data_IF_151324531393
#
_entry.id   IF_151324531393
#
_cell.length_a   1.000
_cell.length_b   1.000
_cell.length_c   1.000
_cell.angle_alpha   90.00
_cell.angle_beta   90.00
_cell.angle_gamma   90.00
#
_symmetry.space_group_name_H-M   'P 1'
#
loop_
_entity.id
_entity.type
_entity.pdbx_description
1 polymer ?
#
# COMPACT_ATOMS: atom_id res chain seq x y z
N UNK A 1 31.06 3.87 -4.94
CA UNK A 1 30.44 5.19 -4.97
C UNK A 1 31.61 6.05 -5.37
N UNK A 2 32.68 6.33 -4.73
CA UNK A 2 33.74 7.28 -4.99
C UNK A 2 34.13 7.25 -6.68
N UNK A 3 34.29 6.00 -7.34
CA UNK A 3 34.51 6.05 -8.82
C UNK A 3 33.16 7.00 -9.24
N UNK A 4 31.90 6.59 -9.08
CA UNK A 4 31.19 7.21 -9.63
C UNK A 4 31.21 8.82 -9.08
N UNK A 5 31.74 9.33 -7.94
CA UNK A 5 31.95 10.55 -7.94
C UNK A 5 32.51 11.49 -8.55
N UNK A 6 34.17 10.45 -8.84
CA UNK A 6 35.34 10.73 -9.68
C UNK A 6 34.59 11.33 -10.99
N UNK A 7 33.51 10.43 -11.55
CA UNK A 7 32.78 10.83 -12.87
C UNK A 7 31.65 11.80 -13.22
N UNK A 8 31.17 12.32 -12.00
CA UNK A 8 29.59 12.64 -12.17
C UNK A 8 30.09 14.23 -11.21
N UNK A 9 30.37 15.16 -12.12
CA UNK A 9 30.95 16.95 -12.08
C UNK A 9 29.55 17.29 -11.29
N UNK A 10 29.42 18.44 -10.17
CA UNK A 10 28.88 18.51 -9.33
C UNK A 10 28.23 18.19 -7.87
N UNK A 11 27.59 18.59 -7.50
CA UNK A 11 26.89 18.09 -5.82
C UNK A 11 25.45 17.16 -6.19
N UNK A 12 25.14 16.55 -7.49
CA UNK A 12 24.53 15.32 -7.69
C UNK A 12 23.67 14.17 -6.68
N UNK A 13 22.71 14.17 -6.08
CA UNK A 13 22.57 12.70 -5.37
C UNK A 13 22.77 11.81 -5.92
N UNK A 14 23.26 10.78 -5.17
CA UNK A 14 23.87 9.76 -5.61
C UNK A 14 23.27 8.26 -4.76
N UNK A 15 22.39 7.60 -4.95
CA UNK A 15 21.46 6.74 -4.76
C UNK A 15 21.78 5.31 -4.42
N UNK A 16 22.00 4.43 -3.65
CA UNK A 16 22.58 3.26 -3.22
C UNK A 16 21.43 2.32 -3.55
N UNK A 17 21.03 1.50 -4.34
CA UNK A 17 19.68 0.52 -4.68
C UNK A 17 20.47 -1.18 -4.24
N UNK A 18 19.65 -1.40 -3.65
CA UNK A 18 20.17 -2.68 -2.85
C UNK A 18 19.10 -3.89 -2.30
N UNK A 19 19.48 -5.17 -1.85
CA UNK A 19 18.50 -6.16 -1.54
C UNK A 19 19.00 -6.66 0.13
N UNK A 20 20.33 -5.90 0.85
CA UNK A 20 20.43 -5.65 2.10
C UNK A 20 19.51 -4.53 2.91
N UNK A 21 19.75 -4.68 3.95
CA UNK A 21 19.06 -3.35 4.98
C UNK A 21 19.95 -2.39 5.15
N UNK A 22 19.59 -1.34 5.31
CA UNK A 22 20.18 -0.07 5.78
C UNK A 22 21.05 -0.42 6.67
N UNK A 23 20.48 -1.30 7.56
CA UNK A 23 21.24 -1.56 9.17
C UNK A 23 22.49 -2.62 8.74
N UNK A 24 22.65 -2.85 8.01
CA UNK A 24 23.36 -4.49 7.04
C UNK A 24 24.96 -3.54 6.54
N UNK A 25 24.65 -2.54 5.74
CA UNK A 25 25.33 -1.45 5.56
C UNK A 25 25.74 -0.15 5.77
N UNK A 26 25.41 0.36 6.98
CA UNK A 26 25.55 2.01 7.20
C UNK A 26 26.82 2.01 7.55
N UNK A 27 27.62 0.83 7.97
CA UNK A 27 29.29 1.06 8.29
C UNK A 27 30.20 0.74 7.41
N UNK A 28 29.36 0.37 6.43
CA UNK A 28 30.42 0.50 4.94
C UNK A 28 30.48 1.86 4.04
N UNK A 29 29.04 2.30 4.33
CA UNK A 29 28.56 3.59 3.51
C UNK A 29 28.87 4.76 4.28
N UNK A 30 29.61 5.89 4.44
CA UNK A 30 29.55 7.01 4.55
C UNK A 30 28.66 8.08 4.00
N UNK A 31 28.08 8.39 4.88
CA UNK A 31 26.29 9.14 4.69
C UNK A 31 26.49 10.81 4.06
N UNK A 32 27.74 11.17 4.34
CA UNK A 32 28.17 12.26 3.37
C UNK A 32 28.36 12.06 1.71
N UNK A 33 28.96 10.46 1.43
CA UNK A 33 28.70 10.26 0.10
C UNK A 33 27.40 10.04 -0.51
N UNK A 34 26.70 9.48 -0.32
CA UNK A 34 25.25 9.19 -0.51
C UNK A 34 23.88 10.05 -0.78
N UNK A 35 22.74 10.42 -1.16
CA UNK A 35 21.96 11.50 -1.29
C UNK A 35 20.87 10.57 -0.33
N UNK A 36 20.63 8.91 -0.46
CA UNK A 36 19.83 7.81 0.21
C UNK A 36 19.91 6.66 -0.54
N UNK A 37 19.09 6.09 0.23
CA UNK A 37 19.40 4.13 0.45
C UNK A 37 17.83 3.90 -0.39
N UNK A 38 17.78 3.11 -0.89
CA UNK A 38 16.66 2.05 -1.71
C UNK A 38 16.60 0.83 -1.48
N UNK A 39 15.44 0.19 -0.46
CA UNK A 39 15.86 -0.74 -0.55
C UNK A 39 14.94 -2.07 -1.63
N UNK A 40 15.55 -2.68 -2.39
CA UNK A 40 14.67 -3.59 -3.26
C UNK A 40 13.57 -4.85 -2.72
N UNK A 41 12.36 -4.85 -3.19
CA UNK A 41 12.15 -4.42 -4.65
C UNK A 41 11.74 -2.83 -4.78
N UNK A 42 12.38 -2.68 -5.82
CA UNK A 42 12.20 -1.35 -6.27
C UNK A 42 10.84 -0.52 -6.96
N UNK A 43 10.13 -0.35 -5.67
CA UNK A 43 8.91 0.73 -5.68
C UNK A 43 8.73 1.26 -6.50
N UNK A 44 7.95 2.22 -7.37
CA UNK A 44 7.74 3.16 -7.94
C UNK A 44 7.38 4.15 -7.09
N UNK A 45 6.86 4.28 -6.45
CA UNK A 45 6.27 5.19 -5.29
C UNK A 45 7.20 5.19 -4.16
N UNK A 46 8.50 4.17 -3.80
CA UNK A 46 9.67 4.58 -2.97
C UNK A 46 10.28 4.95 -3.57
N UNK A 47 10.78 5.31 -4.91
CA UNK A 47 11.55 5.99 -5.95
C UNK A 47 11.16 7.56 -5.69
N UNK A 48 9.71 8.17 -6.22
CA UNK A 48 9.72 9.03 -6.30
C UNK A 48 8.95 9.30 -5.13
N UNK A 49 9.04 9.01 -3.83
CA UNK A 49 9.12 9.84 -2.71
C UNK A 49 10.54 10.18 -2.02
N UNK A 50 11.46 9.14 -2.65
CA UNK A 50 13.04 9.39 -2.20
C UNK A 50 13.36 9.74 -3.13
N UNK A 51 13.26 10.58 -4.03
CA UNK A 51 13.46 11.78 -5.67
C UNK A 51 12.99 12.86 -4.65
N UNK A 52 11.65 12.88 -4.98
CA UNK A 52 11.16 14.27 -3.87
C UNK A 52 11.83 14.99 -2.69
N UNK A 53 12.38 14.03 -1.89
CA UNK A 53 13.28 14.78 -0.97
C UNK A 53 14.20 15.30 -1.17
N UNK A 54 14.85 15.84 -2.44
CA UNK A 54 16.09 16.05 -3.27
C UNK A 54 15.68 17.43 -4.36
N UNK A 55 14.01 17.83 -4.22
CA UNK A 55 13.59 19.02 -4.75
C UNK A 55 13.64 19.60 -3.63
N UNK A 56 13.87 21.16 -3.92
CA UNK A 56 13.63 22.21 -2.92
C UNK A 56 11.86 21.96 -2.70
N UNK A 57 11.01 21.82 -3.54
CA UNK A 57 9.53 21.62 -3.12
C UNK A 57 9.28 20.85 -1.78
N UNK A 58 10.24 19.22 -2.60
CA UNK A 58 10.00 18.59 -1.41
C UNK A 58 10.02 18.67 -0.05
N UNK A 59 11.31 19.22 0.40
CA UNK A 59 11.19 19.72 1.73
C UNK A 59 10.63 20.63 2.28
N UNK A 60 9.68 21.63 2.01
CA UNK A 60 8.31 22.04 2.10
C UNK A 60 7.38 21.57 2.71
N UNK A 61 6.78 20.59 1.40
CA UNK A 61 5.76 19.64 1.86
C UNK A 61 6.18 18.62 3.21
N UNK A 62 7.31 17.71 2.72
CA UNK A 62 7.56 16.68 4.11
C UNK A 62 7.41 17.42 5.59
N UNK A 63 7.33 18.91 5.62
CA UNK A 63 7.34 19.75 6.67
C UNK A 63 5.92 19.50 7.12
N UNK A 64 5.11 19.82 6.21
CA UNK A 64 3.84 20.30 6.60
C UNK A 64 3.17 18.76 6.14
N UNK A 65 3.36 17.75 6.29
CA UNK A 65 3.15 16.43 5.71
C UNK A 65 3.37 15.52 6.70
N UNK A 66 3.86 15.91 7.56
CA UNK A 66 4.17 14.90 8.96
C UNK A 66 2.63 15.37 10.03
N UNK A 67 1.64 15.45 9.49
CA UNK A 67 0.69 15.49 10.29
C UNK A 67 0.48 13.97 10.25
N UNK A 68 0.58 13.66 11.66
CA UNK A 68 0.78 12.39 12.42
C UNK A 68 -1.51 11.89 11.37
N UNK A 69 -0.70 10.93 10.46
CA UNK A 69 -2.21 10.42 9.80
C UNK A 69 -3.04 9.63 10.56
N UNK A 70 -3.76 9.64 11.36
CA UNK A 70 -4.97 9.42 12.44
C UNK A 70 -5.88 9.22 11.56
N UNK A 71 -6.42 7.68 11.25
CA UNK A 71 -7.43 7.06 11.41
C UNK A 71 -8.69 6.55 12.05
N UNK A 72 -8.49 7.60 13.28
CA UNK A 72 -9.02 7.14 14.39
C UNK A 72 -11.01 7.11 14.28
N UNK A 73 -11.46 6.22 14.24
CA UNK A 73 -13.22 5.79 14.03
C UNK A 73 -13.13 5.91 12.34
N UNK A 74 -12.81 5.37 11.79
CA UNK A 74 -12.51 4.57 10.40
C UNK A 74 -12.61 3.37 10.82
N UNK A 75 -13.73 2.34 9.88
CA UNK A 75 -13.59 0.88 9.43
C UNK A 75 -13.47 0.79 8.02
N UNK A 76 -12.35 -0.32 8.33
CA UNK A 76 -11.69 -1.29 7.28
C UNK A 76 -12.47 -3.03 7.28
N UNK A 77 -12.95 -3.36 6.17
CA UNK A 77 -13.50 -5.06 6.16
C UNK A 77 -12.17 -5.10 5.01
N UNK A 78 -11.49 -6.03 5.70
CA UNK A 78 -10.56 -6.36 5.08
C UNK A 78 -10.07 -8.01 4.69
N UNK A 79 -10.24 -8.72 3.48
CA UNK A 79 -10.31 -9.71 2.41
C UNK A 79 -8.96 -10.80 2.75
N UNK A 80 -8.90 -10.85 3.23
CA UNK A 80 -7.14 -12.37 3.12
C UNK A 80 -7.47 -13.32 3.76
N UNK A 81 -6.79 -14.52 2.73
CA UNK A 81 -7.36 -15.64 3.52
C UNK A 81 -6.15 -16.64 4.19
N UNK A 82 -4.69 -15.87 4.01
CA UNK A 82 -3.69 -15.88 4.65
C UNK A 82 -3.65 -15.84 5.86
N UNK A 83 -3.76 -16.37 7.26
CA UNK A 83 -3.57 -15.52 8.18
C UNK A 83 -2.54 -14.75 8.97
N UNK A 84 -1.22 -15.44 8.08
CA UNK A 84 0.00 -14.33 8.75
C UNK A 84 -0.03 -13.22 7.76
N UNK A 85 -0.51 -12.92 6.45
CA UNK A 85 -1.11 -11.75 5.69
C UNK A 85 -1.96 -10.93 6.42
N UNK A 86 -3.08 -11.60 6.82
CA UNK A 86 -3.84 -10.72 7.72
C UNK A 86 -3.29 -10.25 9.31
N UNK A 87 -2.77 -10.89 9.92
CA UNK A 87 -1.92 -10.79 11.24
C UNK A 87 -1.08 -9.55 11.11
N UNK A 88 -0.05 -9.26 9.47
CA UNK A 88 0.81 -8.10 9.30
C UNK A 88 0.07 -6.76 8.75
N UNK A 89 -1.16 -7.33 7.92
CA UNK A 89 -2.18 -6.08 7.41
C UNK A 89 -2.89 -5.60 9.04
N UNK A 90 -3.23 -6.08 9.64
CA UNK A 90 -3.94 -5.67 10.79
C UNK A 90 -3.07 -5.13 11.70
N UNK A 91 -1.60 -5.36 12.15
CA UNK A 91 -0.56 -4.58 12.90
C UNK A 91 -0.94 -3.06 12.49
N UNK A 92 -0.65 -3.31 11.16
CA UNK A 92 0.19 -1.66 10.33
C UNK A 92 -1.25 -1.05 10.09
N UNK A 93 -2.16 -1.56 9.65
CA UNK A 93 -3.49 -0.41 9.92
C UNK A 93 -4.24 -0.08 11.60
N UNK A 94 -3.76 -1.24 12.15
CA UNK A 94 -4.27 -0.73 13.51
C UNK A 94 -3.57 0.29 14.09
N UNK A 95 -2.24 0.06 13.82
CA UNK A 95 -0.91 1.02 14.17
C UNK A 95 -1.58 2.49 13.78
N UNK A 96 -1.83 2.63 12.75
CA UNK A 96 -2.25 3.68 11.61
C UNK A 96 -3.75 5.12 12.57
N UNK A 97 -4.57 3.98 13.43
CA UNK A 97 -5.82 4.14 13.67
C UNK A 97 -6.94 3.60 13.16
N UNK A 98 -7.03 2.05 12.31
CA UNK A 98 -7.85 2.22 11.75
C UNK A 98 -8.78 0.98 12.59
N UNK A 99 -9.81 0.94 12.86
CA UNK A 99 -11.04 -0.67 13.32
C UNK A 99 -10.76 -1.19 12.24
N UNK A 100 -9.76 -2.42 12.47
CA UNK A 100 -10.41 -3.33 11.50
C UNK A 100 -11.07 -4.84 11.68
N UNK A 101 -11.72 -5.21 10.90
CA UNK A 101 -12.66 -6.25 10.48
C UNK A 101 -12.18 -7.60 9.66
N UNK A 102 -12.00 -8.91 9.86
CA UNK A 102 -11.18 -9.52 9.14
C UNK A 102 -12.35 -9.97 8.14
N UNK A 103 -12.31 -10.76 7.01
CA UNK A 103 -12.91 -11.53 6.25
C UNK A 103 -11.81 -12.81 5.61
N UNK A 104 -12.17 -13.88 5.87
CA UNK A 104 -11.44 -15.04 5.42
C UNK A 104 -11.53 -15.14 3.92
N UNK A 105 -12.41 -14.71 2.98
CA UNK A 105 -12.38 -15.13 1.80
C UNK A 105 -13.62 -14.13 1.53
N UNK A 106 -13.30 -13.88 -0.39
CA UNK A 106 -14.21 -13.22 -0.44
C UNK A 106 -16.05 -12.97 -0.14
N UNK A 107 -16.64 -14.36 -0.05
CA UNK A 107 -17.52 -14.66 0.36
C UNK A 107 -18.27 -14.11 1.36
N UNK A 108 -17.26 -14.24 2.45
CA UNK A 108 -17.20 -13.85 4.46
C UNK A 108 -17.17 -12.19 3.67
N UNK A 109 -16.34 -11.95 3.52
CA UNK A 109 -16.20 -10.47 2.85
C UNK A 109 -17.71 -9.70 2.40
N UNK A 110 -18.20 -10.66 1.65
CA UNK A 110 -19.96 -9.90 1.00
C UNK A 110 -20.82 -10.08 2.11
N UNK A 111 -20.81 -11.46 2.60
CA UNK A 111 -21.86 -11.17 3.59
C UNK A 111 -21.48 -10.57 4.81
N UNK A 112 -20.41 -10.00 5.30
CA UNK A 112 -20.00 -9.01 6.29
C UNK A 112 -20.77 -7.64 5.71
N UNK A 113 -20.28 -7.20 4.66
CA UNK A 113 -20.58 -6.13 4.26
C UNK A 113 -22.06 -6.03 3.92
N UNK A 114 -22.81 -7.12 3.01
CA UNK A 114 -24.23 -6.73 3.11
C UNK A 114 -25.45 -6.98 4.71
N UNK A 115 -24.27 -7.60 5.64
CA UNK A 115 -24.66 -7.83 7.09
C UNK A 115 -25.10 -6.15 7.61
N UNK A 116 -23.59 -5.88 7.00
CA UNK A 116 -23.60 -4.42 8.07
C UNK A 116 -24.65 -3.04 7.74
N UNK A 117 -24.67 -2.09 8.23
CA UNK A 117 -25.57 -0.90 8.06
C UNK A 117 -24.90 -0.50 7.35
N UNK A 118 -25.80 0.11 6.17
CA UNK A 118 -24.98 1.28 5.15
C UNK A 118 -24.45 2.43 5.70
N UNK A 119 -23.13 2.31 5.41
CA UNK A 119 -21.75 3.53 5.48
C UNK A 119 -21.32 2.95 7.19
N UNK A 120 -21.36 1.68 7.38
CA UNK A 120 -20.46 0.69 8.51
C UNK A 120 -18.48 0.91 8.25
N UNK A 121 -18.79 0.10 6.86
CA UNK A 121 -17.60 0.43 6.27
C UNK A 121 -17.15 1.61 5.35
N UNK A 122 -15.81 2.19 5.97
CA UNK A 122 -15.25 3.41 4.84
C UNK A 122 -14.35 2.92 3.83
N UNK A 123 -14.15 1.75 4.16
CA UNK A 123 -13.28 0.95 2.88
C UNK A 123 -13.24 -0.44 3.15
N UNK A 124 -13.02 -1.12 1.33
CA UNK A 124 -12.51 -2.79 1.59
C UNK A 124 -10.79 -3.01 0.88
N UNK A 125 -10.07 -3.74 2.03
CA UNK A 125 -9.49 -3.99 1.38
C UNK A 125 -9.19 -5.64 0.78
N UNK A 126 -8.82 -6.02 -0.65
CA UNK A 126 -9.11 -7.01 -1.04
C UNK A 126 -8.36 -7.89 -1.67
N UNK A 127 -8.06 -9.42 -1.13
CA UNK A 127 -6.97 -9.57 -1.85
C UNK A 127 -7.70 -10.47 -2.76
N UNK A 128 -7.02 -10.73 -4.15
CA UNK A 128 -7.59 -10.47 -5.67
C UNK A 128 -7.95 -12.18 -5.39
N UNK A 129 -6.79 -13.26 -4.93
CA UNK A 129 -6.75 -14.71 -4.55
C UNK A 129 -6.91 -15.20 -3.85
N UNK A 130 -7.99 -15.55 -3.13
CA UNK A 130 -9.06 -16.31 -2.14
C UNK A 130 -9.04 -17.58 -2.74
N UNK A 131 -9.77 -18.58 -1.35
CA UNK A 131 -10.62 -19.24 -1.85
C UNK A 131 -11.90 -19.31 -1.93
N UNK A 132 -13.05 -20.01 -2.59
CA UNK A 132 -14.43 -20.31 -1.86
C UNK A 132 -14.62 -19.01 -3.15
N UNK A 133 -14.22 -17.71 -2.81
CA UNK A 133 -14.61 -16.65 -3.88
C UNK A 133 -13.55 -15.49 -3.54
N UNK A 134 -13.33 -15.43 -5.05
CA UNK A 134 -12.09 -14.89 -5.54
C UNK A 134 -11.88 -13.13 -5.21
N UNK A 135 -11.06 -12.35 -5.20
CA UNK A 135 -11.57 -10.92 -4.86
C UNK A 135 -12.37 -10.00 -6.09
N UNK A 136 -11.88 -10.50 -7.58
CA UNK A 136 -13.20 -10.12 -8.47
C UNK A 136 -14.12 -10.22 -8.16
N UNK A 137 -14.78 -11.72 -7.69
CA UNK A 137 -15.90 -11.75 -8.07
C UNK A 137 -17.19 -11.19 -6.41
N UNK A 138 -16.08 -11.35 -5.73
CA UNK A 138 -16.47 -10.56 -4.42
C UNK A 138 -16.83 -8.92 -4.61
N UNK A 139 -16.10 -8.52 -5.53
CA UNK A 139 -16.32 -7.18 -5.99
C UNK A 139 -17.36 -6.67 -6.46
N UNK A 140 -17.53 -7.61 -7.98
CA UNK A 140 -18.79 -7.65 -8.47
C UNK A 140 -20.01 -7.67 -7.78
N UNK A 141 -20.02 -8.94 -7.25
CA UNK A 141 -21.33 -9.43 -6.09
C UNK A 141 -21.61 -7.88 -4.81
N UNK A 142 -20.45 -7.18 -4.49
CA UNK A 142 -20.71 -6.05 -3.43
C UNK A 142 -21.29 -4.95 -4.41
N UNK A 143 -20.57 -4.35 -5.67
CA UNK A 143 -21.49 -3.68 -6.49
C UNK A 143 -22.48 -3.77 -7.09
N UNK A 144 -23.06 -4.95 -7.56
CA UNK A 144 -24.52 -5.39 -7.85
C UNK A 144 -25.68 -5.56 -6.68
N UNK A 145 -25.29 -5.10 -5.21
CA UNK A 145 -26.04 -5.31 -3.93
C UNK A 145 -27.05 -4.01 -4.45
N UNK A 146 -28.43 -4.02 -3.75
CA UNK A 146 -29.01 -2.92 -3.88
C UNK A 146 -29.07 -1.83 -2.42
N UNK A 147 -27.74 -1.42 -2.31
CA UNK A 147 -27.11 -0.74 -1.21
C UNK A 147 -26.73 0.74 -1.81
N UNK A 148 -27.10 1.74 -0.84
CA UNK A 148 -26.76 2.95 -0.88
C UNK A 148 -24.84 3.50 -1.07
N UNK A 149 -24.51 2.82 -0.58
CA UNK A 149 -22.93 2.51 0.08
C UNK A 149 -22.13 2.02 -0.46
N UNK A 150 -22.74 0.62 -1.65
CA UNK A 150 -21.89 -0.04 -2.44
C UNK A 150 -21.31 0.64 -3.52
N UNK A 151 -21.04 1.79 -3.45
CA UNK A 151 -19.77 3.00 -4.35
C UNK A 151 -18.83 3.18 -3.25
N UNK A 152 -18.33 1.85 -2.00
CA UNK A 152 -17.55 2.20 -1.06
C UNK A 152 -16.25 2.22 -1.62
N UNK A 153 -14.63 2.84 -1.52
CA UNK A 153 -13.68 2.09 -2.02
C UNK A 153 -13.34 0.91 -1.58
N UNK A 154 -12.94 -0.03 -2.52
CA UNK A 154 -12.80 -1.56 -2.70
C UNK A 154 -11.27 -1.43 -3.31
N UNK A 155 -9.99 -1.63 -2.39
CA UNK A 155 -8.52 -1.41 -2.91
C UNK A 155 -8.17 -2.82 -3.21
N UNK A 156 -7.32 -3.05 -3.95
CA UNK A 156 -6.97 -4.49 -4.23
C UNK A 156 -5.65 -4.50 -3.52
N UNK A 157 -5.08 -6.06 -2.97
CA UNK A 157 -4.19 -6.32 -2.53
C UNK A 157 -3.78 -7.04 -3.37
N UNK A 158 -2.47 -7.26 -3.73
CA UNK A 158 -2.04 -8.02 -4.94
C UNK A 158 -0.30 -7.85 -4.84
N UNK A 159 0.10 -9.60 -4.33
CA UNK A 159 1.56 -9.75 -4.58
C UNK A 159 2.21 -9.31 -6.30
N UNK A 160 1.55 -9.37 -7.05
CA UNK A 160 1.77 -9.05 -8.40
C UNK A 160 1.20 -8.33 -9.28
N UNK A 161 2.14 -7.03 -9.66
CA UNK A 161 1.59 -5.60 -10.28
C UNK A 161 1.45 -5.86 -11.79
N UNK A 162 1.49 -6.67 -12.38
CA UNK A 162 1.07 -7.02 -13.57
C UNK A 162 0.64 -5.80 -14.41
N UNK A 163 0.62 -5.57 -15.48
CA UNK A 163 -0.89 -4.22 -16.34
C UNK A 163 -1.79 -5.36 -16.30
N UNK A 164 -1.55 -6.60 -16.70
CA UNK A 164 -3.24 -7.07 -16.64
C UNK A 164 -4.13 -7.35 -15.38
N UNK A 165 -3.60 -7.52 -14.55
CA UNK A 165 -4.40 -7.65 -12.78
C UNK A 165 -4.68 -6.15 -12.79
N UNK A 166 -3.94 -5.19 -12.94
CA UNK A 166 -4.77 -3.74 -12.77
C UNK A 166 -6.19 -3.58 -13.48
N UNK A 167 -6.12 -4.09 -14.83
CA UNK A 167 -7.19 -3.57 -16.04
C UNK A 167 -8.49 -4.49 -15.15
N UNK A 168 -8.03 -5.91 -15.03
CA UNK A 168 -8.78 -6.82 -14.18
C UNK A 168 -9.73 -5.64 -13.00
N UNK A 169 -8.52 -5.77 -12.43
CA UNK A 169 -9.30 -4.94 -10.90
C UNK A 169 -9.97 -3.80 -11.06
N UNK A 170 -9.91 -3.22 -12.31
CA UNK A 170 -10.88 -2.08 -12.48
C UNK A 170 -11.93 -2.24 -13.39
N UNK A 171 -11.72 -3.43 -14.15
CA UNK A 171 -13.30 -3.85 -14.95
C UNK A 171 -14.01 -4.60 -13.90
N UNK A 172 -13.37 -5.00 -12.61
CA UNK A 172 -14.27 -5.77 -11.57
C UNK A 172 -15.24 -4.62 -10.82
N UNK A 173 -14.64 -3.31 -11.12
CA UNK A 173 -15.24 -2.20 -9.95
C UNK A 173 -14.38 -1.91 -8.79
N UNK A 174 -13.05 -2.29 -8.52
CA UNK A 174 -12.38 -1.90 -7.42
C UNK A 174 -11.40 -0.75 -7.99
N UNK A 175 -11.43 0.55 -7.19
CA UNK A 175 -11.00 1.75 -7.18
C UNK A 175 -9.67 1.83 -7.41
N UNK A 176 -8.59 0.99 -6.71
CA UNK A 176 -7.16 1.11 -6.68
C UNK A 176 -6.45 -0.39 -6.50
N UNK A 177 -5.41 -0.48 -6.54
CA UNK A 177 -4.48 -1.57 -6.30
C UNK A 177 -3.44 -1.26 -5.32
#
# INVERSE_FOLDING_TARGET
>A
IRKVREKVKGKKPVFVVSTYSWSDIEEEINKEEVGGYIEKPLFRSTLFTKLRQFTEKGKKEEKQKRQEINFEGKRLLVAEDNELNWEIAYEVLAAVGFEVEHAVDGKDCLEKFEKSQPGYYDAVLMDIRMPVMNGYDATKAIRALEREDKGLPIIAMTADAFTDDIQDCLESGMNAH
#
